data_IF_993525940572
#
_entry.id   IF_993525940572
#
_cell.length_a   1.000
_cell.length_b   1.000
_cell.length_c   1.000
_cell.angle_alpha   90.00
_cell.angle_beta   90.00
_cell.angle_gamma   90.00
#
_symmetry.space_group_name_H-M   'P 1'
#
loop_
_entity.id
_entity.type
_entity.pdbx_description
1 polymer ?
#
# COMPACT_ATOMS: atom_id res chain seq x y z
N UNK A 1 11.43 -10.78 51.30
CA UNK A 1 11.75 -11.66 49.91
C UNK A 1 10.50 -11.52 48.82
N UNK A 2 10.50 -10.44 48.18
CA UNK A 2 9.36 -10.00 47.68
C UNK A 2 9.12 -8.70 46.31
N UNK A 3 10.36 -8.14 46.21
CA UNK A 3 10.39 -7.05 45.29
C UNK A 3 11.20 -7.35 44.18
N UNK A 4 12.61 -7.90 44.46
CA UNK A 4 13.21 -7.72 43.12
C UNK A 4 13.34 -8.58 42.04
N UNK A 5 12.19 -10.01 42.36
CA UNK A 5 12.36 -11.22 41.37
C UNK A 5 11.31 -10.74 40.22
N UNK A 6 10.31 -10.12 41.02
CA UNK A 6 8.55 -9.48 39.83
C UNK A 6 9.34 -8.08 38.82
N UNK A 7 10.48 -7.82 39.50
CA UNK A 7 10.88 -6.72 38.01
C UNK A 7 11.56 -7.42 37.69
N UNK A 8 12.19 -8.21 37.60
CA UNK A 8 12.85 -8.58 36.72
C UNK A 8 11.89 -9.67 35.13
N UNK A 9 10.86 -9.90 36.19
CA UNK A 9 9.93 -11.10 35.33
C UNK A 9 9.23 -9.82 34.45
N UNK A 10 9.02 -9.03 35.08
CA UNK A 10 8.07 -7.95 34.50
C UNK A 10 9.06 -6.81 33.22
N UNK A 11 10.24 -7.03 33.89
CA UNK A 11 11.38 -6.45 32.71
C UNK A 11 11.50 -7.60 31.39
N UNK A 12 11.38 -8.93 31.34
CA UNK A 12 11.75 -9.64 30.46
C UNK A 12 10.79 -10.51 29.62
N UNK A 13 9.65 -10.03 30.17
CA UNK A 13 8.37 -9.91 28.89
C UNK A 13 7.96 -8.96 28.77
N UNK A 14 8.11 -7.60 29.15
CA UNK A 14 7.96 -6.66 28.42
C UNK A 14 8.81 -6.33 27.34
N UNK A 15 9.96 -7.50 27.73
CA UNK A 15 10.99 -6.99 26.46
C UNK A 15 10.27 -7.02 25.13
N UNK A 16 10.52 -6.18 24.07
CA UNK A 16 10.07 -6.45 22.73
C UNK A 16 10.88 -7.67 22.01
N UNK A 17 9.88 -8.81 21.80
CA UNK A 17 10.83 -9.70 20.65
C UNK A 17 11.41 -9.01 19.23
N UNK A 18 12.49 -8.79 19.25
CA UNK A 18 12.95 -7.98 18.30
C UNK A 18 13.31 -8.51 16.97
N UNK A 19 12.98 -10.07 16.57
CA UNK A 19 13.17 -11.31 15.96
C UNK A 19 11.81 -11.19 14.90
N UNK A 20 12.36 -10.82 13.70
CA UNK A 20 11.13 -10.94 12.46
C UNK A 20 11.14 -12.04 11.80
N UNK A 21 10.18 -13.32 11.99
CA UNK A 21 10.23 -14.57 11.61
C UNK A 21 10.30 -14.59 9.93
N UNK A 22 11.31 -15.75 9.97
CA UNK A 22 11.43 -15.92 8.19
C UNK A 22 10.48 -16.94 7.76
N UNK A 23 9.68 -16.17 6.77
CA UNK A 23 8.36 -17.17 6.07
C UNK A 23 8.69 -17.33 4.96
N UNK A 24 8.39 -18.63 4.64
CA UNK A 24 8.51 -19.32 3.33
C UNK A 24 8.09 -18.35 2.22
N UNK A 25 7.01 -17.65 2.26
CA UNK A 25 6.79 -16.72 1.37
C UNK A 25 7.56 -14.98 1.24
N UNK A 26 8.32 -15.13 1.85
CA UNK A 26 8.90 -13.57 2.06
C UNK A 26 9.92 -13.52 1.08
N UNK A 27 9.84 -12.48 0.19
CA UNK A 27 11.10 -12.50 -1.37
C UNK A 27 11.92 -12.04 -0.39
N UNK A 28 13.33 -12.92 -0.89
CA UNK A 28 14.71 -12.63 -0.61
C UNK A 28 15.26 -11.44 -1.26
N UNK A 29 14.37 -10.64 -2.31
CA UNK A 29 15.42 -9.67 -2.83
C UNK A 29 13.85 -8.93 -2.95
N UNK A 30 13.87 -7.57 -3.37
CA UNK A 30 12.57 -6.51 -3.71
C UNK A 30 12.88 -6.55 -5.11
N UNK A 31 12.94 -7.39 -6.18
CA UNK A 31 12.91 -7.61 -7.15
C UNK A 31 12.98 -9.27 -7.27
N UNK A 32 12.53 -9.75 -6.33
CA UNK A 32 12.20 -11.54 -6.39
C UNK A 32 11.04 -11.83 -6.85
N UNK A 33 10.66 -11.79 -8.52
CA UNK A 33 9.57 -11.89 -9.12
C UNK A 33 9.29 -13.51 -9.02
N UNK A 34 8.92 -14.22 -8.35
CA UNK A 34 8.53 -15.43 -8.26
C UNK A 34 7.01 -15.66 -8.98
N UNK A 35 6.52 -16.13 -9.78
CA UNK A 35 4.89 -16.12 -10.59
C UNK A 35 3.88 -15.87 -9.27
N UNK A 36 4.13 -17.29 -8.30
CA UNK A 36 2.98 -17.51 -7.40
C UNK A 36 2.89 -16.17 -6.60
N UNK A 37 4.26 -15.37 -5.92
CA UNK A 37 4.10 -14.23 -5.41
C UNK A 37 3.01 -12.96 -6.64
N UNK A 38 3.65 -12.54 -7.39
CA UNK A 38 3.65 -11.62 -8.76
C UNK A 38 2.16 -12.05 -8.80
N UNK A 39 1.37 -13.32 -8.56
CA UNK A 39 0.35 -13.07 -9.05
C UNK A 39 -0.96 -12.92 -8.01
N UNK A 40 -0.40 -13.36 -7.06
CA UNK A 40 -0.73 -12.98 -5.69
C UNK A 40 -0.76 -11.61 -5.50
N UNK A 41 0.19 -11.05 -5.58
CA UNK A 41 0.08 -9.52 -5.25
C UNK A 41 -0.62 -8.79 -6.25
N UNK A 42 -0.78 -9.16 -7.52
CA UNK A 42 -1.97 -8.22 -8.70
C UNK A 42 -3.32 -8.51 -8.64
N UNK A 43 -3.26 -9.91 -8.10
CA UNK A 43 -5.27 -10.51 -7.33
C UNK A 43 -5.25 -9.57 -6.22
N UNK A 44 -4.83 -9.30 -5.10
CA UNK A 44 -4.46 -8.73 -3.90
C UNK A 44 -4.82 -6.87 -4.34
N UNK A 45 -4.22 -6.45 -5.22
CA UNK A 45 -3.89 -5.21 -5.62
C UNK A 45 -5.37 -4.54 -6.82
N UNK A 46 -5.56 -5.32 -7.20
CA UNK A 46 -6.79 -5.33 -8.37
C UNK A 46 -8.64 -5.47 -7.49
N UNK A 47 -8.22 -6.71 -6.24
CA UNK A 47 -9.54 -6.73 -5.58
C UNK A 47 -9.18 -5.03 -4.72
N UNK A 48 -8.33 -4.63 -4.45
CA UNK A 48 -8.49 -3.34 -3.33
C UNK A 48 -8.32 -2.29 -4.77
N UNK A 49 -8.35 -2.32 -5.25
CA UNK A 49 -8.66 -1.05 -6.30
C UNK A 49 -10.04 -1.08 -6.71
N UNK A 50 -10.53 -2.27 -7.01
CA UNK A 50 -11.90 -2.33 -7.39
C UNK A 50 -13.28 -1.72 -5.83
N UNK A 51 -12.38 -2.49 -5.17
CA UNK A 51 -13.00 -1.79 -3.66
C UNK A 51 -13.11 -0.07 -3.31
N UNK A 52 -12.01 0.29 -3.78
CA UNK A 52 -11.94 1.53 -3.49
C UNK A 52 -12.73 2.67 -4.30
N UNK A 53 -12.96 2.08 -5.77
CA UNK A 53 -13.75 2.19 -6.78
C UNK A 53 -15.30 2.43 -6.17
N UNK A 54 -15.68 1.31 -5.73
CA UNK A 54 -17.05 1.19 -5.48
C UNK A 54 -17.42 2.17 -3.82
N UNK A 55 -16.30 2.51 -2.96
CA UNK A 55 -16.32 3.39 -2.14
C UNK A 55 -15.81 5.05 -2.59
N UNK A 56 -15.75 5.08 -3.41
CA UNK A 56 -15.57 6.18 -4.25
C UNK A 56 -17.11 6.62 -4.53
N UNK A 57 -18.06 5.46 -5.64
CA UNK A 57 -19.17 5.25 -6.13
C UNK A 57 -20.54 5.45 -5.25
N UNK A 58 -20.03 4.69 -3.95
CA UNK A 58 -21.24 4.97 -2.49
C UNK A 58 -21.33 6.23 -2.17
N UNK A 59 -20.32 7.54 -2.12
CA UNK A 59 -20.60 8.77 -1.46
C UNK A 59 -20.38 9.10 -0.28
N UNK A 60 -20.16 8.04 0.37
CA UNK A 60 -20.42 7.52 1.95
C UNK A 60 -19.31 8.59 2.59
N UNK A 61 -17.75 8.49 1.88
CA UNK A 61 -16.62 9.52 2.45
C UNK A 61 -15.78 8.50 2.05
N UNK A 62 -14.62 9.20 1.48
CA UNK A 62 -13.49 8.01 0.86
C UNK A 62 -11.90 8.31 1.79
N UNK A 63 -11.21 7.44 1.21
CA UNK A 63 -10.01 7.55 2.40
C UNK A 63 -8.87 9.31 1.88
N UNK A 64 -8.44 9.65 2.73
CA UNK A 64 -7.83 10.73 2.27
C UNK A 64 -7.01 11.11 0.92
N UNK A 65 -5.87 9.70 0.76
CA UNK A 65 -5.26 9.75 -0.88
C UNK A 65 -6.61 9.51 -1.93
N UNK A 66 -7.28 9.09 -1.44
CA UNK A 66 -8.95 9.12 -2.84
C UNK A 66 -9.20 10.45 -2.88
N UNK A 67 -9.29 10.96 -2.23
CA UNK A 67 -9.94 12.34 -1.82
C UNK A 67 -9.17 13.52 -2.42
N UNK A 68 -8.03 13.44 -2.13
CA UNK A 68 -6.72 14.51 -2.91
C UNK A 68 -6.91 13.98 -4.83
N UNK A 69 -6.80 12.80 -4.93
CA UNK A 69 -6.61 12.28 -6.21
C UNK A 69 -8.34 12.96 -6.74
N UNK A 70 -9.36 12.71 -6.53
CA UNK A 70 -10.60 13.18 -6.82
C UNK A 70 -10.69 14.38 -7.04
N UNK A 71 -9.92 15.31 -5.85
CA UNK A 71 -10.29 16.93 -5.76
C UNK A 71 -8.99 17.27 -6.84
N UNK A 72 -8.14 16.77 -6.93
CA UNK A 72 -7.26 17.20 -8.17
C UNK A 72 -8.02 16.59 -9.59
N UNK A 73 -8.88 15.92 -9.51
CA UNK A 73 -9.80 15.12 -10.89
C UNK A 73 -10.40 16.05 -11.18
N UNK A 74 -11.35 16.61 -10.16
CA UNK A 74 -12.31 17.90 -10.93
C UNK A 74 -12.04 19.33 -10.66
N UNK A 75 -10.43 19.13 -10.86
CA UNK A 75 -9.93 20.44 -11.25
C UNK A 75 -9.68 20.65 -12.15
N UNK A 76 -8.92 19.30 -12.94
CA UNK A 76 -8.02 19.66 -14.10
C UNK A 76 -9.11 18.28 -15.06
N UNK A 77 -10.50 18.44 -15.06
CA UNK A 77 -11.83 17.53 -15.16
C UNK A 77 -10.59 16.32 -15.98
N UNK A 78 -10.24 15.54 -15.37
CA UNK A 78 -9.48 14.31 -15.49
C UNK A 78 -10.19 13.14 -14.67
N UNK A 79 -10.40 12.18 -15.44
CA UNK A 79 -10.83 10.50 -14.42
C UNK A 79 -10.03 10.74 -12.97
N UNK A 80 -10.62 10.46 -12.36
CA UNK A 80 -9.98 9.83 -10.95
C UNK A 80 -9.01 8.77 -11.12
N UNK A 81 -8.98 8.32 -11.82
CA UNK A 81 -7.44 7.09 -12.31
C UNK A 81 -6.48 7.93 -12.74
N UNK A 82 -6.99 8.35 -13.53
CA UNK A 82 -5.64 9.10 -14.32
C UNK A 82 -5.15 9.97 -12.93
N UNK A 83 -5.85 10.84 -12.34
CA UNK A 83 -5.27 11.71 -11.47
C UNK A 83 -4.70 10.82 -10.51
N UNK A 84 -4.93 9.56 -9.74
CA UNK A 84 -4.37 9.15 -8.78
C UNK A 84 -3.20 8.09 -9.34
N UNK A 85 -3.05 7.97 -10.72
CA UNK A 85 -1.70 7.61 -11.38
C UNK A 85 -1.05 8.68 -11.01
N UNK A 86 -1.13 9.69 -11.58
CA UNK A 86 -0.38 10.88 -11.89
C UNK A 86 0.43 11.83 -10.50
N UNK A 87 -0.44 11.41 -9.57
CA UNK A 87 -0.33 11.89 -7.96
C UNK A 87 0.79 10.68 -7.54
N UNK A 88 0.48 9.72 -7.93
CA UNK A 88 1.40 8.56 -7.35
C UNK A 88 2.26 8.57 -8.10
N UNK A 89 2.88 8.82 -9.33
CA UNK A 89 4.04 8.94 -9.77
C UNK A 89 4.81 10.30 -9.39
N UNK A 90 4.27 11.29 -9.43
CA UNK A 90 4.72 12.47 -8.85
C UNK A 90 5.25 12.50 -7.66
N UNK A 91 4.53 11.47 -6.64
CA UNK A 91 5.30 11.04 -4.99
C UNK A 91 6.34 10.29 -5.04
N UNK A 92 6.45 9.24 -6.36
CA UNK A 92 7.31 7.91 -6.36
C UNK A 92 9.11 9.08 -6.93
N UNK A 93 8.65 10.17 -7.78
CA UNK A 93 9.50 10.83 -8.35
C UNK A 93 10.20 12.21 -7.16
N UNK A 94 9.71 12.33 -6.22
CA UNK A 94 10.08 12.49 -5.02
C UNK A 94 10.21 12.07 -4.19
N UNK A 95 10.55 10.70 -4.43
CA UNK A 95 11.21 9.51 -2.98
C UNK A 95 12.52 9.80 -3.87
N UNK A 96 12.85 10.03 -5.13
CA UNK A 96 14.16 10.62 -6.08
C UNK A 96 15.14 10.64 -4.46
N UNK A 97 14.91 11.92 -4.30
CA UNK A 97 15.61 12.70 -3.21
C UNK A 97 16.01 11.84 -1.85
N UNK A 98 15.22 11.03 -1.67
CA UNK A 98 15.58 10.37 -0.59
C UNK A 98 15.97 9.13 -0.49
N UNK A 99 16.36 8.85 -1.15
CA UNK A 99 17.11 7.63 -1.63
C UNK A 99 16.36 6.03 -1.26
N UNK A 100 15.18 6.04 -1.23
CA UNK A 100 14.48 4.70 -1.17
C UNK A 100 14.47 3.98 -2.10
N UNK A 101 14.46 2.87 -2.21
CA UNK A 101 14.89 1.63 -3.45
C UNK A 101 13.73 1.87 -3.46
N UNK A 102 12.56 1.74 -4.94
CA UNK A 102 11.49 1.50 -5.33
C UNK A 102 11.42 0.16 -5.94
N UNK A 103 10.67 -1.00 -4.78
CA UNK A 103 10.53 -2.11 -5.06
C UNK A 103 9.74 -2.76 -6.41
N UNK A 104 9.46 -3.50 -6.87
CA UNK A 104 8.78 -3.87 -7.99
C UNK A 104 7.05 -4.03 -7.43
N UNK A 105 7.16 -4.27 -6.13
CA UNK A 105 5.40 -4.28 -5.69
C UNK A 105 4.99 -2.46 -5.27
N UNK A 106 5.68 -1.36 -5.19
CA UNK A 106 5.37 -0.19 -5.21
C UNK A 106 5.06 0.32 -7.13
N UNK A 107 5.81 -0.19 -7.74
CA UNK A 107 5.24 -0.07 -8.73
C UNK A 107 3.81 -0.68 -9.60
N UNK A 108 4.07 -1.63 -8.86
CA UNK A 108 2.77 -2.52 -9.55
C UNK A 108 1.58 -1.86 -8.89
N UNK A 109 1.72 -1.56 -7.40
CA UNK A 109 0.34 -0.89 -7.05
C UNK A 109 -0.17 0.37 -7.29
N UNK A 110 1.13 1.39 -7.66
CA UNK A 110 0.16 2.84 -8.36
C UNK A 110 -0.22 2.06 -9.92
N UNK A 111 0.21 1.05 -10.43
CA UNK A 111 -0.18 0.93 -12.25
C UNK A 111 -1.75 0.36 -11.79
N UNK A 112 -1.57 -1.01 -11.06
CA UNK A 112 -2.87 -1.74 -10.79
C UNK A 112 -3.62 -0.81 -10.43
N UNK A 113 -3.84 -0.48 -8.93
CA UNK A 113 -5.04 0.30 -8.39
C UNK A 113 -5.38 1.49 -9.01
N UNK A 114 -4.69 2.09 -9.80
CA UNK A 114 -5.03 3.30 -10.82
C UNK A 114 -6.12 2.70 -12.02
N UNK A 115 -5.15 1.53 -12.32
CA UNK A 115 -6.31 1.11 -13.78
C UNK A 115 -7.71 0.18 -13.25
N UNK A 116 -7.38 -0.50 -11.78
CA UNK A 116 -8.63 -1.04 -11.08
C UNK A 116 -9.60 -0.01 -10.81
N UNK A 117 -9.17 1.18 -10.16
CA UNK A 117 -10.18 2.23 -9.91
C UNK A 117 -10.91 2.90 -10.99
N UNK A 118 -10.05 2.47 -12.26
CA UNK A 118 -10.97 3.57 -13.78
C UNK A 118 -11.67 2.48 -14.71
N UNK A 119 -11.36 1.27 -14.20
CA UNK A 119 -12.06 -0.20 -14.37
C UNK A 119 -13.45 0.26 -13.69
N UNK A 120 -13.51 0.28 -12.40
CA UNK A 120 -14.57 0.08 -11.30
C UNK A 120 -15.48 1.06 -11.08
N UNK A 121 -14.88 2.75 -11.81
CA UNK A 121 -15.83 3.46 -11.81
C UNK A 121 -16.21 3.44 -13.33
N UNK A 122 -15.85 3.26 -14.46
CA UNK A 122 -16.61 3.28 -15.67
C UNK A 122 -17.45 2.40 -15.98
N UNK A 123 -17.83 1.38 -14.97
CA UNK A 123 -19.03 0.09 -14.67
C UNK A 123 -19.94 0.60 -14.02
#
# INVERSE_FOLDING_TARGET
MSSEESKNFLSEFLRPHRTIPQTSWAAKHRWDLSFSRSAILFFGLFIFGLGDSLLVQSNTGNAPWTVLAQGVANKLDISIGVSTFAISTLVLLLWIPLREKPGFGTIANIVIIASAIQLGINV
#
